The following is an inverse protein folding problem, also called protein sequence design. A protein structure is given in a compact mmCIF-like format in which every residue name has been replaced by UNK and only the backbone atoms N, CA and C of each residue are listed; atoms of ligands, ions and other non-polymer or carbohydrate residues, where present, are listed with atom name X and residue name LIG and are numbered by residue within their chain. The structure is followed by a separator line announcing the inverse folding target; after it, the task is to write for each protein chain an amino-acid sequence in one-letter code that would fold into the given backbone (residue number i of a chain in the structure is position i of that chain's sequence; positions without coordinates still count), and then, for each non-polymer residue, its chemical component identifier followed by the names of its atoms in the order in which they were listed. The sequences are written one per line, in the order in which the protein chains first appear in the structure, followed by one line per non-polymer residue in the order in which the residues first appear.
data_IF_860175955720
#
_entry.id   IF_860175955720
#
_cell.length_a   1.000
_cell.length_b   1.000
_cell.length_c   1.000
_cell.angle_alpha   90.00
_cell.angle_beta   90.00
_cell.angle_gamma   90.00
#
_symmetry.space_group_name_H-M   'P 1'
#
loop_
_entity.id
_entity.type
_entity.pdbx_description
1 polymer ?
#
# COMPACT_ATOMS: atom_id res chain seq x y z
N UNK A 1 -1.76 -24.97 -14.45
CA UNK A 1 -1.89 -24.00 -13.41
C UNK A 1 -0.94 -23.22 -14.23
N UNK A 2 -1.08 -22.01 -15.02
CA UNK A 2 -0.34 -20.91 -15.23
C UNK A 2 0.08 -20.18 -13.90
N UNK A 3 1.07 -20.64 -13.41
CA UNK A 3 2.00 -19.45 -12.14
C UNK A 3 1.96 -18.21 -12.77
N UNK A 4 1.07 -17.08 -12.58
CA UNK A 4 1.26 -15.80 -12.64
C UNK A 4 2.66 -15.33 -12.47
N UNK A 5 3.46 -14.75 -13.43
CA UNK A 5 4.86 -14.85 -13.70
C UNK A 5 4.69 -13.35 -12.29
N UNK A 6 5.56 -13.87 -11.97
CA UNK A 6 5.86 -12.68 -10.36
C UNK A 6 6.24 -11.56 -11.53
N UNK A 7 5.65 -10.36 -11.38
CA UNK A 7 5.81 -8.84 -11.98
C UNK A 7 7.83 -9.01 -11.86
N UNK A 8 8.23 -8.56 -13.18
CA UNK A 8 9.46 -8.04 -13.37
C UNK A 8 9.36 -7.10 -11.99
N UNK A 9 10.89 -6.91 -11.69
CA UNK A 9 10.89 -6.01 -10.78
C UNK A 9 11.08 -4.59 -11.56
N UNK A 10 11.36 -4.69 -12.74
CA UNK A 10 11.38 -3.08 -14.02
C UNK A 10 9.66 -2.86 -13.90
N UNK A 11 8.42 -3.43 -13.67
CA UNK A 11 7.13 -3.55 -13.87
C UNK A 11 7.16 -2.15 -12.94
N UNK A 12 7.69 -2.81 -11.57
CA UNK A 12 7.03 -1.69 -10.44
C UNK A 12 7.61 -0.35 -10.27
N UNK A 13 9.11 -0.14 -10.68
CA UNK A 13 9.20 1.57 -11.26
C UNK A 13 8.87 2.21 -12.31
N UNK A 14 8.36 1.01 -13.41
CA UNK A 14 7.32 1.98 -14.31
C UNK A 14 5.99 2.06 -13.83
N UNK A 15 5.71 1.84 -12.98
CA UNK A 15 4.27 1.72 -11.99
C UNK A 15 3.73 3.11 -11.29
N UNK A 16 4.81 3.29 -10.18
CA UNK A 16 5.19 4.36 -9.48
C UNK A 16 6.03 5.89 -9.92
N UNK A 17 6.31 5.89 -11.17
CA UNK A 17 7.59 6.69 -11.96
C UNK A 17 8.98 6.20 -10.98
N UNK A 18 9.70 7.53 -10.96
CA UNK A 18 11.03 7.39 -10.17
C UNK A 18 10.80 7.63 -8.80
N UNK A 19 11.84 6.45 -8.13
CA UNK A 19 11.79 7.13 -6.99
C UNK A 19 11.88 8.73 -5.88
N UNK A 20 11.39 9.25 -4.86
CA UNK A 20 11.02 9.73 -4.23
C UNK A 20 12.68 10.01 -4.26
N UNK A 21 13.62 11.73 -3.67
CA UNK A 21 14.67 11.61 -3.47
C UNK A 21 14.61 11.74 -1.81
N UNK A 22 15.24 11.30 -0.79
CA UNK A 22 15.48 11.69 0.45
C UNK A 22 14.40 13.25 0.42
N UNK A 23 14.56 14.18 0.36
CA UNK A 23 14.19 15.54 0.60
C UNK A 23 12.80 16.15 -0.52
N UNK A 24 12.77 15.30 -1.27
CA UNK A 24 11.17 14.91 -1.42
C UNK A 24 10.41 14.26 -0.87
N UNK A 25 10.98 12.98 -0.32
CA UNK A 25 10.25 12.57 0.92
C UNK A 25 10.06 13.22 2.12
N UNK A 26 10.66 13.77 2.72
CA UNK A 26 10.78 14.31 4.06
C UNK A 26 10.13 15.70 3.42
N UNK A 27 9.97 16.53 2.69
CA UNK A 27 8.86 17.28 2.21
C UNK A 27 7.69 16.89 1.86
N UNK A 28 7.48 15.91 1.53
CA UNK A 28 6.24 15.12 1.11
C UNK A 28 5.49 14.78 3.03
N UNK A 29 6.56 14.11 3.90
CA UNK A 29 5.81 13.98 4.62
C UNK A 29 5.78 15.12 5.81
N UNK A 30 6.61 15.75 5.60
CA UNK A 30 6.38 17.47 6.76
C UNK A 30 4.91 17.79 6.21
N UNK A 31 4.75 17.85 4.69
CA UNK A 31 3.08 17.91 4.44
C UNK A 31 1.76 17.70 4.86
N UNK A 32 2.28 16.24 4.71
CA UNK A 32 1.24 15.32 5.33
C UNK A 32 1.04 14.65 6.65
N UNK A 33 1.79 15.41 7.56
CA UNK A 33 2.10 15.05 9.22
C UNK A 33 0.79 14.67 9.70
N UNK A 34 -0.09 16.07 9.55
CA UNK A 34 -1.40 16.14 10.09
C UNK A 34 -2.38 15.07 9.47
N UNK A 35 -1.95 14.68 8.24
CA UNK A 35 -3.58 14.10 7.46
C UNK A 35 -2.79 12.54 7.95
N UNK A 36 -1.66 12.53 7.89
CA UNK A 36 -0.66 10.69 8.69
C UNK A 36 -1.35 10.96 10.24
N UNK A 37 -1.61 11.52 11.08
CA UNK A 37 -1.80 11.57 12.10
C UNK A 37 -3.11 10.91 12.59
N UNK A 38 -4.21 12.31 11.51
CA UNK A 38 -5.80 11.71 11.79
C UNK A 38 -5.95 10.01 11.22
N UNK A 39 -5.19 9.48 10.39
CA UNK A 39 -5.12 8.37 10.01
C UNK A 39 -4.97 7.40 10.98
N UNK A 40 -4.09 7.38 11.47
CA UNK A 40 -3.53 6.78 12.42
C UNK A 40 -4.81 6.70 13.75
N UNK A 41 -4.35 7.74 13.81
CA UNK A 41 -5.69 7.53 15.07
C UNK A 41 -7.26 6.97 14.86
N UNK A 42 -7.59 7.41 13.19
CA UNK A 42 -9.08 6.57 12.90
C UNK A 42 -8.62 5.06 13.16
N UNK A 43 -7.37 4.72 12.47
CA UNK A 43 -7.35 3.31 12.17
C UNK A 43 -6.83 2.54 13.57
N UNK A 44 -6.44 3.29 15.14
CA UNK A 44 -6.76 2.80 16.21
C UNK A 44 -8.27 3.05 16.95
N UNK A 45 -9.34 3.89 16.49
CA UNK A 45 -10.69 4.14 17.13
C UNK A 45 -11.06 2.66 16.40
N UNK A 46 -10.95 2.51 15.47
CA UNK A 46 -11.39 1.30 14.30
C UNK A 46 -10.77 0.11 15.00
N UNK A 47 -9.56 -0.23 15.63
CA UNK A 47 -9.42 -1.77 16.04
C UNK A 47 -9.72 -1.63 17.45
N UNK A 48 -10.35 -0.82 18.07
CA UNK A 48 -10.92 -0.36 19.64
C UNK A 48 -12.42 -0.49 19.30
N UNK A 49 -12.81 -0.68 18.17
CA UNK A 49 -14.46 -1.00 18.10
C UNK A 49 -14.35 -2.74 17.00
N UNK A 50 -13.07 -3.01 16.93
CA UNK A 50 -12.80 -4.25 16.41
C UNK A 50 -13.36 -4.58 14.68
N UNK A 51 -12.97 -3.25 14.18
CA UNK A 51 -13.67 -3.12 12.47
C UNK A 51 -12.11 -3.18 12.40
N UNK A 52 -11.51 -4.02 12.10
CA UNK A 52 -10.28 -4.68 11.47
C UNK A 52 -10.01 -5.86 10.27
N UNK A 53 -9.00 -5.93 9.68
CA UNK A 53 -9.04 -7.14 8.89
C UNK A 53 -8.30 -7.79 9.50
N UNK A 54 -9.11 -8.92 9.70
CA UNK A 54 -8.44 -10.15 10.23
C UNK A 54 -7.31 -10.73 9.51
N UNK A 55 -7.09 -10.28 8.60
CA UNK A 55 -6.23 -11.55 7.89
C UNK A 55 -4.90 -10.81 7.74
N UNK A 56 -4.28 -11.45 7.51
CA UNK A 56 -2.23 -11.11 7.70
C UNK A 56 -2.17 -10.03 6.04
N UNK A 57 -1.36 -9.06 6.07
CA UNK A 57 -1.00 -8.31 5.09
C UNK A 57 -0.87 -8.80 4.03
N UNK A 58 0.10 -10.48 3.91
CA UNK A 58 0.18 -11.44 3.00
C UNK A 58 -0.76 -12.11 1.99
N UNK A 59 -2.26 -11.86 2.87
CA UNK A 59 -3.48 -12.28 1.86
C UNK A 59 -3.88 -11.27 1.69
N UNK A 60 -3.86 -10.26 2.03
CA UNK A 60 -4.81 -8.49 1.50
C UNK A 60 -3.28 -8.13 0.43
N UNK A 61 -2.28 -8.24 0.59
CA UNK A 61 -1.66 -8.24 -0.85
C UNK A 61 -1.74 -9.47 -2.23
N UNK A 62 -2.16 -10.70 -1.72
CA UNK A 62 -2.05 -11.71 -2.36
C UNK A 62 -3.77 -11.02 -3.14
N UNK A 63 -4.48 -10.67 -2.47
CA UNK A 63 -6.00 -10.56 -3.03
C UNK A 63 -5.87 -9.05 -4.08
N UNK A 64 -5.32 -8.40 -3.66
CA UNK A 64 -4.92 -6.84 -4.12
C UNK A 64 -4.12 -7.53 -5.82
N UNK A 65 -3.35 -8.26 -5.91
CA UNK A 65 -2.63 -8.15 -7.00
C UNK A 65 -3.39 -9.48 -7.29
N UNK A 66 -4.43 -10.66 -6.91
CA UNK A 66 -5.14 -11.54 -7.96
C UNK A 66 -6.46 -10.35 -9.01
N UNK A 67 -6.95 -9.39 -8.28
CA UNK A 67 -8.09 -8.36 -8.22
C UNK A 67 -7.12 -7.73 -9.37
N UNK A 68 -6.32 -6.99 -9.29
CA UNK A 68 -5.56 -6.24 -10.43
C UNK A 68 -5.40 -7.45 -11.49
N UNK A 69 -4.87 -8.52 -11.22
CA UNK A 69 -4.86 -9.53 -12.75
C UNK A 69 -5.86 -9.73 -13.32
N UNK A 70 -7.26 -9.81 -12.64
CA UNK A 70 -8.14 -9.99 -13.42
C UNK A 70 -9.02 -9.10 -14.26
N UNK A 71 -8.35 -7.97 -13.91
CA UNK A 71 -9.10 -6.71 -14.69
C UNK A 71 -8.24 -6.51 -15.87
N UNK A 72 -7.37 -7.12 -16.13
CA UNK A 72 -6.02 -7.01 -17.37
C UNK A 72 -6.89 -8.11 -18.29
#
# INVERSE_FOLDING_TARGET
MNKPAKPAADDVDDLFGRPLTPAEEDTWFEHNREAIGQLVDEAWAEFERGEYDERSFAEIIAQGVAEHNAKR
#
